data_IF_324944701582
#
_entry.id   IF_324944701582
#
_cell.length_a   1.000
_cell.length_b   1.000
_cell.length_c   1.000
_cell.angle_alpha   90.00
_cell.angle_beta   90.00
_cell.angle_gamma   90.00
#
_symmetry.space_group_name_H-M   'P 1'
#
loop_
_entity.id
_entity.type
_entity.pdbx_description
1 polymer ?
#
# COMPACT_ATOMS: atom_id res chain seq x y z
N UNK A 1 20.79 48.66 17.54
CA UNK A 1 19.30 48.01 16.71
C UNK A 1 18.69 48.44 15.93
N UNK A 2 17.66 49.53 16.00
CA UNK A 2 17.04 50.05 15.41
C UNK A 2 17.62 50.29 13.45
N UNK A 3 18.84 50.89 13.54
CA UNK A 3 19.41 51.26 12.47
C UNK A 3 20.14 49.85 11.83
N UNK A 4 20.61 49.23 12.42
CA UNK A 4 20.78 47.66 11.73
C UNK A 4 19.66 46.88 11.11
N UNK A 5 18.70 47.19 11.45
CA UNK A 5 17.11 46.73 10.63
C UNK A 5 16.72 47.49 9.77
N UNK A 6 17.30 49.13 9.80
CA UNK A 6 16.70 50.15 8.70
C UNK A 6 17.77 49.64 7.33
N UNK A 7 19.30 49.33 7.95
CA UNK A 7 19.57 49.17 7.06
C UNK A 7 19.91 48.13 6.23
N UNK A 8 19.25 47.07 6.77
CA UNK A 8 19.06 45.73 6.03
C UNK A 8 17.47 45.95 5.56
N UNK A 9 16.24 46.50 5.54
CA UNK A 9 15.80 46.95 4.54
C UNK A 9 15.94 47.78 3.79
N UNK A 10 16.94 48.69 4.08
CA UNK A 10 17.42 49.76 2.49
C UNK A 10 18.21 49.08 1.54
N UNK A 11 18.83 47.87 1.87
CA UNK A 11 19.33 47.24 0.88
C UNK A 11 21.01 47.54 0.86
N UNK A 12 21.27 47.85 1.81
CA UNK A 12 22.56 48.75 2.31
C UNK A 12 23.63 46.82 1.80
N UNK A 13 23.27 45.78 1.99
CA UNK A 13 23.83 44.67 1.82
C UNK A 13 24.27 44.02 0.77
N UNK A 14 23.27 44.97 -0.64
CA UNK A 14 23.54 44.69 -1.32
C UNK A 14 24.44 45.76 -2.68
N UNK A 15 24.52 46.80 -2.21
CA UNK A 15 25.08 48.35 -2.45
C UNK A 15 26.65 48.61 -2.10
N UNK A 16 27.06 47.78 -0.93
CA UNK A 16 28.26 48.24 -0.70
C UNK A 16 29.61 47.10 -1.50
N UNK A 17 30.50 47.62 -0.98
CA UNK A 17 31.55 46.77 -1.90
C UNK A 17 31.79 45.17 -1.89
N UNK A 18 31.02 44.55 -1.33
CA UNK A 18 30.80 43.52 -0.94
C UNK A 18 29.64 42.96 -1.68
N UNK A 19 28.86 43.25 -2.04
CA UNK A 19 27.86 43.24 -2.89
C UNK A 19 27.63 42.26 -3.59
N UNK A 20 28.23 41.95 -4.68
CA UNK A 20 28.46 40.49 -5.10
C UNK A 20 28.65 39.33 -4.63
N UNK A 21 29.14 38.81 -3.34
CA UNK A 21 29.30 38.13 -2.50
C UNK A 21 27.86 37.53 -1.93
N UNK A 22 26.84 38.75 -1.94
CA UNK A 22 25.95 38.76 -1.38
C UNK A 22 24.64 37.93 -2.56
N UNK A 23 24.82 38.90 -3.49
CA UNK A 23 24.02 38.05 -4.88
C UNK A 23 24.02 36.63 -5.03
N UNK A 24 24.89 35.88 -4.80
CA UNK A 24 25.06 35.37 -4.81
C UNK A 24 24.78 34.02 -3.80
N UNK A 25 24.83 34.33 -2.76
CA UNK A 25 24.29 33.63 -1.91
C UNK A 25 22.52 33.60 -2.05
N UNK A 26 21.92 34.60 -2.26
CA UNK A 26 20.86 34.87 -2.46
C UNK A 26 19.94 34.17 -3.59
N UNK A 27 20.83 34.11 -4.54
CA UNK A 27 20.39 33.06 -5.59
C UNK A 27 20.52 32.07 -5.19
N UNK A 28 22.06 31.53 -4.84
CA UNK A 28 21.71 30.30 -3.83
C UNK A 28 20.92 29.66 -2.99
N UNK A 29 20.35 30.59 -2.15
CA UNK A 29 19.07 30.26 -1.20
C UNK A 29 17.86 30.04 -2.04
N UNK A 30 17.76 30.99 -3.49
CA UNK A 30 16.41 30.56 -4.04
C UNK A 30 16.50 29.25 -4.82
N UNK A 31 17.75 28.94 -5.52
CA UNK A 31 18.01 27.65 -6.16
C UNK A 31 17.45 26.69 -5.25
N UNK A 32 18.38 26.94 -3.83
CA UNK A 32 17.87 25.83 -2.90
C UNK A 32 16.43 25.56 -2.48
N UNK A 33 15.78 26.29 -2.22
CA UNK A 33 14.28 26.65 -1.91
C UNK A 33 13.52 26.08 -3.31
N UNK A 34 13.84 26.08 -4.29
CA UNK A 34 13.44 25.80 -5.26
C UNK A 34 12.97 24.28 -5.71
N UNK A 35 14.51 23.99 -5.19
CA UNK A 35 14.94 22.77 -5.61
C UNK A 35 14.54 21.65 -4.06
N UNK A 36 14.34 22.43 -2.82
CA UNK A 36 13.21 21.63 -1.72
C UNK A 36 11.64 21.69 -2.26
N UNK A 37 11.25 22.81 -3.18
CA UNK A 37 9.46 22.86 -3.27
C UNK A 37 9.33 21.79 -4.79
N UNK A 38 10.24 21.82 -5.58
CA UNK A 38 10.27 20.57 -6.42
C UNK A 38 10.51 18.83 -5.84
N UNK A 39 11.53 18.85 -5.05
CA UNK A 39 11.41 17.77 -4.43
C UNK A 39 10.48 17.25 -3.49
N UNK A 40 9.64 17.86 -2.82
CA UNK A 40 7.99 17.98 -1.94
C UNK A 40 7.00 17.50 -2.66
N UNK A 41 6.63 18.25 -3.83
CA UNK A 41 6.03 17.66 -4.30
C UNK A 41 6.33 16.51 -5.53
N UNK A 42 7.06 16.02 -5.71
CA UNK A 42 7.70 14.58 -5.95
C UNK A 42 7.13 13.50 -5.30
N UNK A 43 7.44 13.85 -3.70
CA UNK A 43 7.30 13.00 -2.96
C UNK A 43 5.96 12.71 -2.55
N UNK A 44 5.11 14.40 -2.52
CA UNK A 44 3.56 14.03 -1.98
C UNK A 44 2.82 13.14 -3.13
N UNK A 45 3.20 13.24 -4.90
CA UNK A 45 2.77 12.63 -5.57
C UNK A 45 2.68 11.12 -5.50
N UNK A 46 3.90 10.73 -5.15
CA UNK A 46 4.31 9.12 -5.05
C UNK A 46 3.61 8.83 -3.59
N UNK A 47 3.08 9.60 -2.46
CA UNK A 47 2.21 9.03 -1.52
C UNK A 47 1.20 8.77 -1.91
N UNK A 48 0.43 9.49 -2.29
CA UNK A 48 -0.90 9.20 -2.91
C UNK A 48 -0.89 8.23 -4.02
N UNK A 49 0.08 8.10 -4.97
CA UNK A 49 0.23 6.35 -5.73
C UNK A 49 0.28 5.34 -4.64
N UNK A 50 1.06 5.24 -3.87
CA UNK A 50 0.81 4.62 -3.23
C UNK A 50 -0.77 4.00 -2.04
N UNK A 51 -1.08 5.45 -1.79
CA UNK A 51 -2.03 5.30 -1.07
C UNK A 51 -3.34 4.45 -2.34
N UNK A 52 -3.34 5.08 -3.15
CA UNK A 52 -4.41 4.55 -4.46
C UNK A 52 -4.11 2.86 -4.74
N UNK A 53 -2.45 2.48 -4.38
CA UNK A 53 -2.30 1.40 -4.78
C UNK A 53 -2.93 0.52 -3.63
N UNK A 54 -2.38 0.79 -2.22
CA UNK A 54 -2.69 -0.22 -1.35
C UNK A 54 -4.30 -0.37 -0.91
N UNK A 55 -5.09 0.63 -1.40
CA UNK A 55 -6.48 0.76 -1.39
C UNK A 55 -6.53 -0.62 -2.38
N UNK A 56 -6.26 -0.32 -3.63
CA UNK A 56 -6.33 -2.14 -4.68
C UNK A 56 -5.96 -3.08 -3.86
N UNK A 57 -5.05 -3.42 -3.19
CA UNK A 57 -4.67 -4.45 -2.65
C UNK A 57 -5.72 -4.92 -1.61
N UNK A 58 -6.31 -3.71 -0.45
CA UNK A 58 -6.53 -4.27 0.46
C UNK A 58 -7.90 -4.61 -0.06
N UNK A 59 -8.51 -4.11 -1.04
CA UNK A 59 -9.56 -4.88 -1.75
C UNK A 59 -9.88 -6.29 -2.23
N UNK A 60 -8.24 -6.40 -3.00
CA UNK A 60 -8.09 -7.59 -3.34
C UNK A 60 -8.04 -8.74 -2.50
N UNK A 61 -7.49 -8.09 -1.22
CA UNK A 61 -7.45 -8.73 0.20
C UNK A 61 -8.80 -9.54 0.94
N UNK A 62 -9.57 -8.18 0.78
CA UNK A 62 -10.76 -8.94 1.37
C UNK A 62 -11.78 -9.79 0.71
N UNK A 63 -11.83 -9.46 -0.79
CA UNK A 63 -12.56 -10.09 -1.87
C UNK A 63 -11.70 -11.75 -1.75
N UNK A 64 -10.29 -12.08 -1.62
CA UNK A 64 -10.03 -13.35 -1.28
C UNK A 64 -10.63 -14.01 -0.01
N UNK A 65 -10.70 -13.02 1.27
CA UNK A 65 -11.05 -13.49 2.45
C UNK A 65 -12.32 -14.27 2.41
N UNK A 66 -13.55 -13.12 2.06
CA UNK A 66 -14.52 -13.81 1.59
C UNK A 66 -14.95 -14.51 0.74
N UNK A 67 -14.19 -14.86 -0.67
CA UNK A 67 -14.33 -15.85 -1.63
C UNK A 67 -13.82 -17.22 -1.14
N UNK A 68 -12.73 -17.50 -0.06
CA UNK A 68 -11.91 -18.39 0.65
C UNK A 68 -12.92 -18.69 1.59
N UNK A 69 -13.55 -17.74 2.38
CA UNK A 69 -15.00 -17.97 3.55
C UNK A 69 -16.07 -18.89 2.84
N UNK A 70 -16.32 -18.25 1.94
CA UNK A 70 -17.58 -19.02 1.22
C UNK A 70 -16.81 -20.84 0.77
N UNK A 71 -16.10 -21.03 0.07
CA UNK A 71 -15.53 -22.04 -0.73
C UNK A 71 -15.68 -23.13 0.58
N UNK A 72 -14.77 -22.68 1.87
CA UNK A 72 -14.86 -23.38 3.28
C UNK A 72 -16.32 -23.98 3.39
N UNK A 73 -16.96 -23.11 3.37
CA UNK A 73 -18.86 -23.46 3.87
C UNK A 73 -19.24 -24.54 2.93
N UNK A 74 -18.82 -24.17 1.59
CA UNK A 74 -19.51 -24.95 0.49
C UNK A 74 -18.86 -26.95 0.91
N UNK A 75 -17.38 -26.34 1.08
CA UNK A 75 -16.63 -28.05 1.49
C UNK A 75 -17.19 -28.70 2.62
N UNK A 76 -18.10 -27.88 3.37
CA UNK A 76 -18.75 -28.88 4.73
C UNK A 76 -19.43 -30.05 4.15
N UNK A 77 -19.02 -30.86 4.81
CA UNK A 77 -19.73 -32.71 4.86
C UNK A 77 -21.40 -32.04 4.71
N UNK A 78 -21.56 -31.21 5.82
CA UNK A 78 -23.19 -31.12 5.96
C UNK A 78 -24.25 -30.23 4.78
N UNK A 79 -23.16 -29.47 4.03
CA UNK A 79 -23.22 -29.10 2.81
C UNK A 79 -23.84 -29.88 1.65
N UNK A 80 -22.46 -30.48 1.80
CA UNK A 80 -22.57 -31.64 0.54
C UNK A 80 -23.65 -32.74 1.01
N UNK A 81 -23.63 -33.20 1.86
CA UNK A 81 -25.03 -33.87 2.28
C UNK A 81 -26.41 -33.65 1.72
N UNK A 82 -26.67 -32.21 2.11
CA UNK A 82 -27.80 -31.66 1.76
C UNK A 82 -27.74 -31.70 -0.07
N UNK A 83 -27.09 -31.81 -0.53
CA UNK A 83 -26.80 -31.33 -1.75
C UNK A 83 -27.01 -32.27 -2.58
N UNK A 84 -26.69 -34.01 -1.89
CA UNK A 84 -26.67 -34.87 -2.73
C UNK A 84 -28.16 -35.87 -2.43
N UNK A 85 -28.51 -35.42 -0.77
CA UNK A 85 -29.90 -35.77 -0.36
C UNK A 85 -30.92 -36.08 -1.64
N UNK A 86 -30.83 -35.09 -2.49
CA UNK A 86 -32.37 -35.30 -3.54
C UNK A 86 -31.66 -36.53 -4.97
N UNK A 87 -30.14 -36.44 -4.16
CA UNK A 87 -29.91 -37.45 -5.70
C UNK A 87 -29.97 -39.09 -5.38
N UNK A 88 -30.40 -39.40 -3.92
CA UNK A 88 -30.33 -40.83 -2.92
C UNK A 88 -29.05 -40.76 -2.37
N UNK A 89 -28.21 -39.82 -2.20
CA UNK A 89 -26.70 -40.76 -2.07
C UNK A 89 -26.98 -40.43 -0.62
N UNK A 90 -26.00 -41.29 -0.04
CA UNK A 90 -26.27 -41.40 1.88
C UNK A 90 -24.69 -41.50 2.78
N UNK A 91 -24.47 -41.34 3.38
CA UNK A 91 -23.36 -41.85 3.87
C UNK A 91 -23.14 -42.72 4.02
N UNK A 92 -22.22 -44.02 4.50
CA UNK A 92 -22.06 -44.97 4.94
C UNK A 92 -21.94 -45.61 6.32
N UNK A 93 -23.52 -46.00 6.96
CA UNK A 93 -23.89 -46.04 8.44
C UNK A 93 -22.52 -47.10 8.83
N UNK A 94 -22.04 -48.52 8.39
CA UNK A 94 -20.99 -49.09 8.76
C UNK A 94 -19.54 -48.54 7.54
N UNK A 95 -18.37 -48.88 8.06
CA UNK A 95 -17.23 -48.82 7.46
C UNK A 95 -17.16 -49.92 6.54
N UNK A 96 -16.12 -49.52 5.17
CA UNK A 96 -16.56 -50.61 4.43
C UNK A 96 -15.59 -51.58 4.47
N UNK A 97 -15.85 -52.62 4.35
CA UNK A 97 -15.13 -53.77 4.86
C UNK A 97 -13.72 -53.95 3.88
N UNK A 98 -12.70 -54.29 3.92
CA UNK A 98 -11.30 -54.11 3.02
C UNK A 98 -11.23 -55.26 2.91
N UNK A 99 -11.30 -56.14 1.75
CA UNK A 99 -11.31 -57.34 1.14
C UNK A 99 -9.55 -57.64 0.67
N UNK A 100 -9.22 -58.40 1.34
CA UNK A 100 -7.83 -58.46 0.76
C UNK A 100 -7.60 -59.79 0.13
N UNK A 101 -7.29 -59.66 -1.29
CA UNK A 101 -7.42 -61.20 -1.62
C UNK A 101 -5.95 -61.69 -1.37
N UNK A 102 -5.92 -62.71 -0.99
CA UNK A 102 -4.86 -63.21 -0.98
C UNK A 102 -4.61 -64.37 -1.75
N UNK A 103 -3.73 -64.60 -2.57
CA UNK A 103 -2.86 -64.88 -4.21
C UNK A 103 -2.36 -66.83 -3.54
N UNK A 104 -3.18 -67.68 -4.16
CA UNK A 104 -2.87 -69.01 -3.65
C UNK A 104 -1.26 -69.08 -4.69
N UNK A 105 -0.47 -69.56 -4.28
CA UNK A 105 0.70 -70.47 -5.08
C UNK A 105 1.73 -71.01 -3.76
#
# INVERSE_FOLDING_TARGET
MKKHLKSLLQGSFLINEDAPKHWRMILYLFFLAGLMILSAHRAESKVYEIARVNEEVQALRNTYASVRARLQQQRLESNIRKQVEGIGLMPPQSPPTKIIVQKTK
#
